data_IF_606919112143
#
_entry.id   IF_606919112143
#
_cell.length_a   1.000
_cell.length_b   1.000
_cell.length_c   1.000
_cell.angle_alpha   90.00
_cell.angle_beta   90.00
_cell.angle_gamma   90.00
#
_symmetry.space_group_name_H-M   'P 1'
#
loop_
_entity.id
_entity.type
_entity.pdbx_description
1 polymer ?
#
# COMPACT_ATOMS: atom_id res chain seq x y z
N UNK A 1 -11.06 -8.83 -4.47
CA UNK A 1 -11.14 -10.40 -3.91
C UNK A 1 -12.32 -10.66 -2.58
N UNK A 2 -11.34 -9.70 -1.54
CA UNK A 2 -11.76 -9.60 -0.25
C UNK A 2 -13.74 -9.01 -0.46
N UNK A 3 -13.45 -7.94 -1.13
CA UNK A 3 -14.90 -7.01 -0.72
C UNK A 3 -16.10 -8.48 -1.29
N UNK A 4 -16.09 -9.40 -2.23
CA UNK A 4 -16.86 -10.35 -2.67
C UNK A 4 -16.98 -11.57 -1.47
N UNK A 5 -16.27 -11.27 -0.64
CA UNK A 5 -16.07 -12.49 0.30
C UNK A 5 -15.37 -11.65 1.98
N UNK A 6 -15.88 -10.85 2.51
CA UNK A 6 -15.69 -10.11 3.38
C UNK A 6 -15.03 -10.75 4.80
N UNK A 7 -16.05 -12.22 4.87
CA UNK A 7 -15.83 -13.01 6.06
C UNK A 7 -14.46 -13.19 5.98
N UNK A 8 -14.23 -14.32 4.82
CA UNK A 8 -13.11 -14.84 4.66
C UNK A 8 -11.88 -13.90 4.31
N UNK A 9 -11.94 -13.12 3.66
CA UNK A 9 -10.91 -12.06 4.17
C UNK A 9 -10.49 -11.18 5.24
N UNK A 10 -11.23 -10.99 6.37
CA UNK A 10 -10.92 -11.22 7.67
C UNK A 10 -10.50 -12.41 8.26
N UNK A 11 -11.11 -13.10 7.92
CA UNK A 11 -10.49 -14.57 8.69
C UNK A 11 -8.74 -14.74 8.27
N UNK A 12 -8.62 -14.71 6.65
CA UNK A 12 -7.03 -14.60 6.30
C UNK A 12 -6.29 -13.57 7.17
N UNK A 13 -6.64 -12.16 6.69
CA UNK A 13 -5.91 -11.28 7.20
C UNK A 13 -5.78 -11.20 8.94
N UNK A 14 -7.04 -11.27 9.74
CA UNK A 14 -6.77 -11.27 10.85
C UNK A 14 -6.11 -12.55 11.40
N UNK A 15 -6.76 -13.72 11.06
CA UNK A 15 -5.81 -15.21 11.74
C UNK A 15 -4.45 -15.33 11.29
N UNK A 16 -4.07 -15.00 10.21
CA UNK A 16 -2.56 -14.60 9.80
C UNK A 16 -1.70 -14.02 11.24
N UNK A 17 -2.53 -12.40 11.00
CA UNK A 17 -1.82 -11.64 11.67
C UNK A 17 -1.56 -12.11 13.20
N UNK A 18 -2.50 -12.41 13.56
CA UNK A 18 -2.94 -12.72 15.13
C UNK A 18 -2.06 -13.64 15.40
N UNK A 19 -1.42 -14.85 14.79
CA UNK A 19 -0.82 -16.14 14.63
C UNK A 19 0.97 -15.81 14.69
N UNK A 20 1.14 -14.86 13.91
CA UNK A 20 2.88 -14.13 13.46
C UNK A 20 2.68 -13.50 14.87
N UNK A 21 1.61 -12.57 15.53
CA UNK A 21 2.00 -11.65 17.17
C UNK A 21 1.92 -12.57 18.06
N UNK A 22 1.51 -14.11 18.24
CA UNK A 22 1.39 -14.91 19.27
C UNK A 22 3.31 -15.59 19.22
N UNK A 23 3.71 -16.16 17.95
CA UNK A 23 4.62 -16.67 17.87
C UNK A 23 5.86 -15.40 18.13
N UNK A 24 5.70 -14.19 17.42
CA UNK A 24 6.78 -13.64 17.98
C UNK A 24 6.76 -12.77 19.29
N UNK A 25 5.45 -13.18 20.40
CA UNK A 25 5.52 -12.99 21.49
C UNK A 25 6.07 -13.71 22.45
N UNK A 26 6.00 -15.42 21.80
CA UNK A 26 6.32 -16.68 22.96
C UNK A 26 7.89 -16.56 22.37
N UNK A 27 8.28 -16.18 21.10
CA UNK A 27 10.05 -16.53 20.95
C UNK A 27 10.68 -15.17 20.99
N UNK A 28 10.05 -13.85 21.51
CA UNK A 28 10.87 -12.68 21.61
C UNK A 28 11.38 -12.19 20.55
N UNK A 29 10.31 -12.34 18.72
CA UNK A 29 10.97 -11.91 17.78
C UNK A 29 10.37 -10.34 18.00
N UNK A 30 10.93 -10.02 16.76
CA UNK A 30 10.64 -8.44 16.19
C UNK A 30 9.78 -9.12 15.33
N UNK A 31 8.50 -7.91 14.87
CA UNK A 31 7.51 -8.43 13.71
C UNK A 31 7.71 -7.05 12.92
N UNK A 32 7.31 -7.47 11.34
CA UNK A 32 7.47 -6.52 10.67
C UNK A 32 6.34 -7.00 10.13
N UNK A 33 5.08 -6.37 9.88
CA UNK A 33 3.77 -6.13 9.58
C UNK A 33 3.34 -4.70 7.95
N UNK A 34 3.08 -5.52 6.79
CA UNK A 34 3.35 -4.42 6.01
C UNK A 34 1.65 -3.99 6.34
N UNK A 35 1.10 -2.47 6.49
CA UNK A 35 0.35 -1.99 5.86
C UNK A 35 -0.16 -1.37 4.82
N UNK A 36 -1.08 -0.48 4.91
CA UNK A 36 -1.16 0.28 3.28
C UNK A 36 -1.69 1.37 3.25
N UNK A 37 -1.75 2.04 2.49
CA UNK A 37 -2.63 3.58 2.32
C UNK A 37 -3.76 3.45 1.84
N UNK A 38 -4.54 1.92 2.01
CA UNK A 38 -5.79 1.29 2.35
C UNK A 38 -6.44 1.63 3.36
N UNK A 39 -5.81 2.15 4.70
CA UNK A 39 -6.08 1.64 5.71
C UNK A 39 -6.88 3.73 5.88
N UNK A 40 -6.29 4.50 4.88
CA UNK A 40 -7.30 5.45 5.60
C UNK A 40 -8.69 5.66 4.68
N UNK A 41 -9.89 6.97 4.93
CA UNK A 41 -10.77 6.73 4.63
C UNK A 41 -10.80 7.84 3.55
N UNK A 42 -12.35 8.05 3.27
CA UNK A 42 -12.83 9.46 2.56
C UNK A 42 -12.58 10.49 3.43
N UNK A 43 -12.30 10.78 5.27
CA UNK A 43 -12.26 11.71 5.84
C UNK A 43 -11.07 11.89 6.09
N UNK A 44 -9.73 11.06 5.51
CA UNK A 44 -8.20 11.53 5.73
C UNK A 44 -8.00 12.53 4.95
N UNK A 45 -7.51 13.24 5.02
CA UNK A 45 -6.82 14.33 4.56
C UNK A 45 -6.02 13.72 3.04
N UNK A 46 -6.21 14.34 2.04
CA UNK A 46 -5.74 14.04 0.78
C UNK A 46 -4.29 14.45 0.21
N UNK A 47 -4.20 14.86 0.66
CA UNK A 47 -2.67 16.35 0.22
C UNK A 47 -2.15 16.14 1.88
N UNK A 48 -0.91 16.01 1.36
CA UNK A 48 0.14 15.93 2.84
C UNK A 48 -0.59 15.41 4.28
N UNK A 49 -0.83 13.90 3.95
CA UNK A 49 -1.69 13.30 4.90
C UNK A 49 -0.79 12.93 6.54
N UNK A 50 -1.38 13.27 7.58
CA UNK A 50 -0.67 13.44 8.60
C UNK A 50 0.17 11.92 9.09
N UNK A 51 0.96 11.20 9.62
CA UNK A 51 1.29 10.42 10.01
C UNK A 51 -0.20 9.83 10.61
N UNK A 52 -0.40 11.00 12.06
CA UNK A 52 -1.77 10.39 12.77
C UNK A 52 -2.66 10.98 12.54
N UNK A 53 -3.75 10.33 11.47
CA UNK A 53 -4.49 11.48 10.92
C UNK A 53 -5.93 10.06 11.91
N UNK A 54 -7.29 10.40 11.50
CA UNK A 54 -8.68 9.31 11.36
C UNK A 54 -8.77 8.96 10.15
N UNK A 55 -8.37 7.46 10.16
CA UNK A 55 -8.60 6.15 9.58
C UNK A 55 -10.08 6.02 9.43
N UNK A 56 -10.85 5.56 8.22
CA UNK A 56 -12.27 5.34 8.57
C UNK A 56 -12.44 4.82 7.08
N UNK A 57 -11.58 3.67 6.43
CA UNK A 57 -12.05 2.62 5.44
C UNK A 57 -13.14 2.38 5.12
N UNK A 58 -13.66 2.55 3.80
CA UNK A 58 -15.48 1.79 3.45
C UNK A 58 -14.47 -0.08 3.01
N UNK A 59 -13.58 0.02 2.85
CA UNK A 59 -12.92 -1.50 2.75
C UNK A 59 -13.22 -2.27 3.48
N UNK A 60 -13.16 -3.47 3.31
CA UNK A 60 -13.04 -4.74 4.33
C UNK A 60 -11.14 -4.88 4.03
N UNK A 61 -10.88 -4.72 3.23
CA UNK A 61 -9.62 -4.66 3.10
C UNK A 61 -8.43 -2.98 3.91
N UNK A 62 -9.40 -1.99 4.15
CA UNK A 62 -9.01 -1.18 4.81
C UNK A 62 -9.12 -1.05 6.53
N UNK A 63 -10.18 -1.53 7.00
CA UNK A 63 -10.72 -2.16 8.03
C UNK A 63 -9.48 -3.19 8.13
N UNK A 64 -9.00 -4.44 7.65
CA UNK A 64 -8.01 -5.03 8.16
C UNK A 64 -6.86 -4.13 8.54
N UNK A 65 -6.46 -3.84 7.70
CA UNK A 65 -5.60 -2.71 8.30
C UNK A 65 -5.12 -2.09 9.56
N UNK A 66 -6.10 -1.65 9.19
CA UNK A 66 -6.21 -0.42 10.64
C UNK A 66 -6.62 -1.37 11.86
N UNK A 67 -7.67 -2.49 12.14
CA UNK A 67 -6.90 -3.39 12.88
C UNK A 67 -5.94 -4.02 13.27
N UNK A 68 -5.30 -3.98 12.06
CA UNK A 68 -4.02 -4.57 12.05
C UNK A 68 -3.04 -4.04 12.88
N UNK A 69 -2.77 -2.47 12.40
CA UNK A 69 -2.12 -1.21 13.22
C UNK A 69 -2.86 -1.38 14.54
N UNK A 70 -3.63 -1.48 14.79
CA UNK A 70 -4.35 -1.19 16.69
C UNK A 70 -4.03 -2.28 17.16
N UNK A 71 -3.82 -3.53 16.81
CA UNK A 71 -3.33 -4.91 17.61
C UNK A 71 -1.71 -4.83 17.53
N UNK A 72 -1.24 -4.57 16.70
CA UNK A 72 0.37 -4.72 16.85
C UNK A 72 0.73 -3.41 18.03
N UNK A 73 -0.13 -2.31 17.86
CA UNK A 73 0.26 -1.51 18.77
C UNK A 73 0.11 -2.03 20.16
N UNK A 74 -1.50 -2.38 20.51
CA UNK A 74 -1.86 -3.41 21.61
C UNK A 74 -0.53 -4.60 22.01
N UNK A 75 -0.05 -5.20 21.29
CA UNK A 75 1.00 -6.22 21.46
C UNK A 75 2.15 -5.48 21.98
N UNK A 76 2.58 -4.31 21.34
CA UNK A 76 3.33 -4.08 21.86
C UNK A 76 3.29 -3.24 23.17
N UNK A 77 2.56 -2.85 23.63
CA UNK A 77 2.61 -2.22 24.75
C UNK A 77 2.01 -2.95 25.99
N UNK A 78 1.40 -4.34 25.60
CA UNK A 78 1.02 -4.80 26.69
C UNK A 78 2.06 -5.89 26.96
N UNK A 79 2.57 -6.57 25.64
CA UNK A 79 3.05 -7.67 25.91
C UNK A 79 5.53 -7.54 25.57
N UNK A 80 5.14 -6.19 24.88
CA UNK A 80 6.76 -5.85 24.63
C UNK A 80 6.85 -6.45 23.55
N UNK A 81 6.05 -6.72 22.39
CA UNK A 81 6.80 -7.06 21.23
C UNK A 81 7.34 -6.03 20.31
N UNK A 82 8.14 -6.27 20.09
CA UNK A 82 9.05 -5.00 18.57
C UNK A 82 8.04 -5.65 17.41
N UNK A 83 6.81 -4.88 17.51
CA UNK A 83 6.30 -4.62 16.27
C UNK A 83 6.26 -3.22 15.13
N UNK A 84 6.63 -3.56 14.05
CA UNK A 84 6.98 -2.43 13.23
C UNK A 84 6.30 -2.81 11.64
N UNK A 85 6.15 -1.27 11.21
CA UNK A 85 4.96 -1.09 10.22
C UNK A 85 5.37 -0.32 9.39
N UNK A 86 5.04 -0.05 8.07
CA UNK A 86 4.81 1.06 6.90
C UNK A 86 3.61 0.96 6.37
N UNK A 87 2.41 1.61 6.11
CA UNK A 87 1.87 2.37 4.70
C UNK A 87 2.19 2.18 3.76
N UNK A 88 2.21 1.33 2.98
CA UNK A 88 2.78 1.38 1.12
C UNK A 88 1.62 1.92 0.78
N UNK A 89 2.04 2.84 -0.19
CA UNK A 89 1.54 3.39 -1.42
C UNK A 89 1.51 2.18 -2.31
N UNK A 90 0.94 2.58 -3.25
CA UNK A 90 1.18 1.49 -4.97
C UNK A 90 2.72 1.57 -5.07
N UNK A 91 2.59 0.01 -5.48
CA UNK A 91 3.74 -0.29 -5.32
C UNK A 91 4.00 -0.86 -7.06
N UNK A 92 5.29 -0.26 -7.60
CA UNK A 92 5.80 -0.28 -8.69
C UNK A 92 6.83 -1.55 -9.30
N UNK A 93 6.41 -2.01 -9.93
CA UNK A 93 7.39 -3.56 -9.94
C UNK A 93 7.69 -4.17 -11.47
N UNK A 94 8.74 -4.32 -11.81
CA UNK A 94 9.06 -4.71 -13.31
C UNK A 94 9.19 -6.07 -13.38
N UNK A 95 9.46 -6.55 -12.71
CA UNK A 95 9.44 -8.15 -12.08
C UNK A 95 8.33 -9.17 -12.64
N UNK A 96 7.13 -8.51 -11.22
CA UNK A 96 5.92 -9.23 -11.54
C UNK A 96 4.89 -8.62 -12.56
N UNK A 97 3.61 -9.36 -12.57
CA UNK A 97 2.95 -8.88 -13.34
C UNK A 97 2.10 -8.16 -12.43
N UNK A 98 1.25 -7.03 -13.00
CA UNK A 98 -0.03 -6.63 -12.33
C UNK A 98 -1.04 -7.68 -11.97
N UNK A 99 -1.04 -7.29 -10.63
CA UNK A 99 -2.30 -8.67 -10.02
C UNK A 99 -3.66 -8.23 -9.62
N UNK A 100 -4.23 -7.18 -10.23
CA UNK A 100 -5.51 -6.28 -10.50
C UNK A 100 -5.76 -4.92 -9.47
N UNK A 101 -5.20 -4.98 -8.91
CA UNK A 101 -5.49 -3.48 -7.59
C UNK A 101 -5.56 -2.42 -8.62
N UNK A 102 -6.00 -1.57 -7.41
CA UNK A 102 -6.16 -0.35 -8.45
C UNK A 102 -5.11 0.68 -8.41
N UNK A 103 -3.78 0.56 -7.61
CA UNK A 103 -2.85 0.61 -8.33
C UNK A 103 -1.62 0.24 -8.94
N UNK A 104 -1.95 -0.95 -10.27
CA UNK A 104 -1.49 -1.95 -10.37
C UNK A 104 -1.76 -1.27 -12.21
N UNK A 105 -2.78 0.19 -12.18
CA UNK A 105 -2.72 0.84 -13.26
C UNK A 105 -1.33 1.00 -13.91
N UNK A 106 -0.20 1.74 -12.47
CA UNK A 106 1.25 1.67 -13.22
C UNK A 106 1.81 1.28 -13.81
N UNK A 107 1.77 -0.01 -13.47
CA UNK A 107 2.20 -0.84 -14.04
C UNK A 107 1.81 -1.37 -15.58
N UNK A 108 0.80 -2.04 -15.35
CA UNK A 108 -0.19 -2.45 -16.80
C UNK A 108 -0.09 -1.66 -17.87
N UNK A 109 0.03 -0.36 -17.52
CA UNK A 109 0.08 0.77 -18.99
C UNK A 109 1.09 0.79 -19.05
N UNK A 110 2.66 -0.18 -18.70
CA UNK A 110 3.66 0.07 -19.64
C UNK A 110 3.73 -1.29 -20.34
N UNK A 111 2.70 -2.41 -20.29
CA UNK A 111 3.03 -3.52 -20.39
C UNK A 111 2.07 -3.17 -21.72
N UNK A 112 1.03 -2.62 -21.51
CA UNK A 112 -0.18 -2.54 -22.71
C UNK A 112 0.35 -1.66 -23.64
N UNK A 113 1.45 -0.55 -23.62
CA UNK A 113 1.88 0.22 -24.03
C UNK A 113 2.75 -0.23 -25.40
N UNK A 114 3.64 -1.11 -24.76
CA UNK A 114 4.26 -2.03 -25.43
C UNK A 114 3.46 -3.14 -26.44
N UNK A 115 2.56 -3.98 -25.86
CA UNK A 115 1.94 -4.88 -26.69
C UNK A 115 0.98 -4.28 -27.62
N UNK A 116 -0.13 -3.56 -27.66
CA UNK A 116 -1.26 -3.16 -28.25
C UNK A 116 -0.67 -1.44 -28.51
N UNK A 117 -0.64 -0.91 -28.38
CA UNK A 117 -0.47 0.55 -28.27
C UNK A 117 -1.43 1.44 -27.65
N UNK A 118 -2.44 0.76 -26.86
CA UNK A 118 -3.66 1.75 -26.18
C UNK A 118 -3.66 0.85 -24.68
N UNK A 119 -4.39 1.57 -23.63
CA UNK A 119 -4.78 1.47 -22.56
C UNK A 119 -5.95 1.91 -21.90
N UNK A 120 -6.49 1.23 -21.43
CA UNK A 120 -7.80 2.00 -20.63
C UNK A 120 -7.53 2.17 -19.44
N UNK A 121 -7.72 3.19 -18.97
CA UNK A 121 -7.18 3.49 -16.98
C UNK A 121 -8.05 3.41 -16.41
N UNK A 122 -8.51 2.09 -15.29
CA UNK A 122 -9.15 2.57 -14.36
C UNK A 122 -9.75 3.81 -13.29
N UNK A 123 -8.82 4.55 -13.17
CA UNK A 123 -8.61 5.58 -12.22
C UNK A 123 -8.53 7.04 -13.66
N UNK A 124 -9.05 7.90 -12.83
CA UNK A 124 -9.92 9.03 -13.47
C UNK A 124 -7.94 9.97 -14.19
N UNK A 125 -8.09 10.46 -14.74
CA UNK A 125 -6.51 10.90 -15.41
C UNK A 125 -6.43 12.03 -14.29
N UNK A 126 -6.70 13.09 -13.77
CA UNK A 126 -6.32 13.67 -12.97
C UNK A 126 -6.13 13.20 -11.22
N UNK A 127 -6.48 12.01 -11.03
CA UNK A 127 -6.55 11.38 -9.70
C UNK A 127 -4.89 11.48 -9.26
N UNK A 128 -4.48 11.81 -8.26
CA UNK A 128 -2.75 11.61 -7.65
C UNK A 128 -3.20 10.54 -6.68
N UNK A 129 -2.07 9.68 -7.16
CA UNK A 129 -1.59 8.49 -6.69
C UNK A 129 -0.49 8.53 -6.27
N UNK A 130 -0.25 8.17 -4.54
CA UNK A 130 1.32 7.90 -3.96
C UNK A 130 1.53 6.45 -4.62
N UNK A 131 3.05 6.84 -4.88
CA UNK A 131 3.83 5.13 -5.67
C UNK A 131 5.02 5.14 -5.06
N UNK A 132 5.51 3.73 -4.92
CA UNK A 132 6.74 3.90 -4.45
C UNK A 132 7.44 2.41 -5.31
N UNK A 133 8.77 2.31 -5.86
CA UNK A 133 9.44 1.36 -6.69
C UNK A 133 10.16 0.13 -5.45
N UNK A 134 9.66 -0.51 -6.13
CA UNK A 134 10.01 -2.22 -5.40
C UNK A 134 11.26 -2.04 -4.80
N UNK A 135 12.20 -1.77 -4.99
CA UNK A 135 13.53 -1.66 -4.36
C UNK A 135 13.83 -0.46 -3.36
N UNK A 136 13.12 0.32 -3.30
CA UNK A 136 12.88 1.23 -2.89
C UNK A 136 12.34 1.15 -1.78
N UNK A 137 10.83 0.19 -1.56
CA UNK A 137 10.18 -0.46 -0.74
C UNK A 137 10.74 -1.56 -0.25
N UNK A 138 11.43 -2.23 -0.28
CA UNK A 138 12.24 -3.45 0.54
C UNK A 138 13.31 -2.66 1.18
N UNK A 139 14.02 -1.47 1.00
CA UNK A 139 15.13 -1.01 1.46
C UNK A 139 14.18 -0.45 2.64
N UNK A 140 13.49 0.50 2.37
CA UNK A 140 12.59 1.03 3.72
C UNK A 140 11.93 0.03 4.72
N UNK A 141 12.02 -1.53 4.25
CA UNK A 141 11.38 -2.54 5.17
C UNK A 141 12.48 -2.78 6.18
N UNK A 142 14.00 -3.36 5.91
CA UNK A 142 15.14 -3.54 6.16
C UNK A 142 15.47 -2.77 6.82
N UNK A 143 15.66 -1.18 6.65
CA UNK A 143 16.10 -0.13 7.25
C UNK A 143 15.03 0.26 8.72
N UNK A 144 13.79 0.17 8.15
CA UNK A 144 12.83 0.06 9.54
C UNK A 144 13.42 -0.95 10.91
N UNK A 145 13.28 -2.76 9.95
CA UNK A 145 13.57 -3.51 10.78
C UNK A 145 14.96 -3.44 11.62
N UNK A 146 15.96 -3.05 10.95
CA UNK A 146 17.59 -2.50 11.56
C UNK A 146 17.25 -0.73 12.43
N UNK A 147 16.72 -0.41 12.30
CA UNK A 147 16.66 0.94 13.31
C UNK A 147 16.50 0.48 14.64
N UNK A 148 17.22 1.10 15.53
CA UNK A 148 16.84 1.14 17.06
C UNK A 148 15.80 1.24 17.30
N UNK A 149 15.11 0.67 17.99
CA UNK A 149 13.98 0.27 18.62
C UNK A 149 13.45 1.40 19.72
N UNK A 150 14.41 2.06 20.29
CA UNK A 150 14.66 3.20 21.18
C UNK A 150 14.69 4.80 20.19
N UNK A 151 14.81 4.78 19.32
CA UNK A 151 14.04 5.82 17.94
C UNK A 151 12.83 5.75 17.56
N UNK A 152 12.30 4.87 17.65
CA UNK A 152 10.86 4.72 17.18
C UNK A 152 9.91 5.59 17.81
N UNK A 153 9.82 6.80 17.43
CA UNK A 153 8.57 7.13 17.74
C UNK A 153 7.28 6.85 17.42
N UNK A 154 6.84 6.32 16.36
CA UNK A 154 5.67 5.64 15.70
C UNK A 154 6.41 4.70 15.89
N UNK A 155 5.83 2.84 16.54
CA UNK A 155 6.78 1.87 16.23
C UNK A 155 5.77 0.90 14.97
N UNK A 156 4.34 1.36 15.01
CA UNK A 156 3.76 0.76 13.47
C UNK A 156 3.14 1.77 12.52
N UNK A 157 3.41 1.40 11.11
CA UNK A 157 2.08 1.54 10.27
C UNK A 157 3.25 3.16 9.62
N UNK A 158 4.37 3.50 9.85
CA UNK A 158 4.99 4.74 9.00
C UNK A 158 4.13 5.18 7.73
N UNK A 159 4.12 5.89 7.23
CA UNK A 159 3.55 6.54 6.00
C UNK A 159 4.65 6.53 5.28
N UNK A 160 4.53 6.07 4.21
CA UNK A 160 6.00 5.32 3.26
C UNK A 160 5.23 6.16 1.50
N UNK A 161 5.97 6.89 1.73
CA UNK A 161 6.06 7.81 -0.19
C UNK A 161 7.18 7.92 -1.10
N UNK A 162 6.90 7.90 -1.73
CA UNK A 162 8.39 8.06 -3.00
C UNK A 162 7.98 9.56 -3.94
N UNK A 163 7.04 8.85 -4.42
CA UNK A 163 6.35 9.44 -5.98
C UNK A 163 4.62 9.87 -5.91
N UNK A 164 4.38 10.98 -6.31
CA UNK A 164 3.04 10.76 -6.89
C UNK A 164 2.57 11.44 -7.82
N UNK A 165 2.01 10.78 -8.59
CA UNK A 165 1.39 11.19 -10.28
C UNK A 165 0.21 10.78 -10.54
N UNK A 166 -0.66 11.34 -11.53
CA UNK A 166 -2.05 11.17 -12.35
C UNK A 166 -1.63 10.33 -13.60
N UNK A 167 -2.51 9.29 -13.76
CA UNK A 167 -2.53 8.91 -15.05
C UNK A 167 -2.34 9.46 -16.58
N UNK A 168 -2.50 11.01 -16.21
CA UNK A 168 -2.20 11.73 -16.82
C UNK A 168 -0.85 12.16 -17.39
N UNK A 169 0.11 12.14 -15.78
CA UNK A 169 1.73 12.30 -16.02
C UNK A 169 1.88 11.23 -16.86
N UNK A 170 1.94 9.87 -16.48
CA UNK A 170 2.66 8.51 -16.89
C UNK A 170 2.28 8.25 -18.38
N UNK A 171 0.83 8.66 -18.50
CA UNK A 171 0.78 8.76 -20.03
C UNK A 171 1.56 9.97 -20.73
N UNK A 172 2.00 10.87 -20.24
CA UNK A 172 2.83 11.97 -20.90
C UNK A 172 4.05 11.42 -20.71
N UNK A 173 4.66 11.00 -19.82
CA UNK A 173 6.19 10.68 -20.13
C UNK A 173 5.84 8.69 -21.09
N UNK A 174 4.88 8.25 -21.28
CA UNK A 174 5.40 7.13 -21.95
C UNK A 174 5.20 7.54 -23.08
N UNK A 175 4.45 8.39 -23.55
CA UNK A 175 4.44 9.13 -24.88
C UNK A 175 5.65 9.97 -25.36
N UNK A 176 6.53 10.11 -24.76
CA UNK A 176 7.89 10.60 -25.08
C UNK A 176 8.98 9.49 -25.84
N UNK A 177 8.10 8.05 -25.35
CA UNK A 177 9.68 6.96 -25.81
C UNK A 177 8.36 6.29 -27.14
N UNK A 178 7.02 6.73 -26.67
CA UNK A 178 6.15 5.80 -27.77
C UNK A 178 5.07 6.86 -28.08
N UNK A 179 5.47 7.67 -29.22
CA UNK A 179 4.16 8.74 -29.46
C UNK A 179 3.15 8.29 -30.37
N UNK A 180 3.49 6.74 -30.86
CA UNK A 180 2.15 6.15 -31.35
C UNK A 180 0.80 5.71 -30.49
N UNK A 181 1.41 5.69 -28.84
CA UNK A 181 0.58 5.17 -28.06
C UNK A 181 -0.68 5.83 -27.90
N UNK A 182 -2.19 5.17 -27.88
CA UNK A 182 -3.24 5.84 -27.84
C UNK A 182 -3.73 5.43 -26.31
N UNK A 183 -4.42 6.42 -25.69
CA UNK A 183 -4.23 6.47 -24.00
C UNK A 183 -5.94 7.08 -23.95
N UNK A 184 -6.72 6.00 -22.74
CA UNK A 184 -8.26 6.30 -22.87
C UNK A 184 -8.33 6.07 -21.52
N UNK A 185 -8.73 7.11 -20.89
CA UNK A 185 -9.18 7.40 -19.42
C UNK A 185 -10.73 7.03 -19.39
N UNK A 186 -10.98 6.13 -18.15
CA UNK A 186 -12.46 5.62 -18.60
C UNK A 186 -12.64 7.26 -16.81
N UNK A 187 -13.71 7.77 -17.31
CA UNK A 187 -14.39 8.31 -16.04
C UNK A 187 -14.72 7.38 -15.51
N UNK A 188 -14.86 6.66 -14.14
CA UNK A 188 -15.74 5.87 -13.56
C UNK A 188 -16.79 6.89 -12.84
N UNK A 189 -18.12 6.83 -13.45
CA UNK A 189 -19.16 7.77 -12.61
C UNK A 189 -19.66 6.78 -11.47
#
# INVERSE_FOLDING_TARGET
>A
VGERNPQMAWQVNMGALNNSLEVARQHHCALFTPSSIGAFGPTSPKDKTPQDTIMQPTTIYGVCKVTGELLSNYYHHKFGVDTRSVRFPGIISNVTLPGGGTTDYAVEIYYEAIRSGRFTCPVPSDVYMDMIYMPDALRACVELMEADPAKLVHRNSFNLASMSFTPEIICAEIKKRLPTSRWITTSIR
#
